data_IF_417076021392
#
_entry.id   IF_417076021392
#
_cell.length_a   1.000
_cell.length_b   1.000
_cell.length_c   1.000
_cell.angle_alpha   90.00
_cell.angle_beta   90.00
_cell.angle_gamma   90.00
#
_symmetry.space_group_name_H-M   'P 1'
#
loop_
_entity.id
_entity.type
_entity.pdbx_description
1 polymer ?
#
# COMPACT_ATOMS: atom_id res chain seq x y z
N UNK A 1 -13.19 10.05 15.98
CA UNK A 1 -11.72 9.51 15.67
C UNK A 1 -12.01 8.77 14.58
N UNK A 2 -10.84 9.06 13.43
CA UNK A 2 -10.73 8.57 12.08
C UNK A 2 -9.99 7.21 12.68
N UNK A 3 -10.03 6.03 11.80
CA UNK A 3 -8.72 5.12 12.25
C UNK A 3 -8.46 4.73 10.21
N UNK A 4 -7.40 4.39 10.06
CA UNK A 4 -6.33 4.11 8.93
C UNK A 4 -5.86 3.28 8.76
N UNK A 5 -5.87 1.66 8.99
CA UNK A 5 -4.66 0.78 9.08
C UNK A 5 -4.57 -0.26 7.69
N UNK A 6 -3.45 0.36 7.07
CA UNK A 6 -3.89 -0.33 5.84
C UNK A 6 -3.50 -2.16 5.41
N UNK A 7 -3.58 -2.84 4.84
CA UNK A 7 -3.43 -4.33 4.81
C UNK A 7 -2.00 -4.47 4.99
N UNK A 8 -1.83 -5.70 4.85
CA UNK A 8 0.06 -6.15 5.52
C UNK A 8 -0.05 -7.70 4.90
N UNK A 9 0.79 -8.05 4.70
CA UNK A 9 1.15 -9.33 4.21
C UNK A 9 1.18 -11.07 5.20
N UNK A 10 -0.08 -11.53 5.27
CA UNK A 10 0.09 -12.79 5.96
C UNK A 10 1.42 -13.33 6.83
N UNK A 11 2.32 -13.51 5.93
CA UNK A 11 3.26 -14.12 5.98
C UNK A 11 4.15 -13.42 6.56
N UNK A 12 4.36 -12.13 6.70
CA UNK A 12 5.41 -11.30 7.02
C UNK A 12 4.74 -11.10 8.52
N UNK A 13 3.23 -11.10 8.71
CA UNK A 13 3.22 -10.28 10.12
C UNK A 13 2.82 -11.88 10.84
N UNK A 14 2.58 -13.11 9.89
CA UNK A 14 2.74 -14.60 11.18
C UNK A 14 4.28 -14.90 10.82
N UNK A 15 5.11 -14.28 10.83
CA UNK A 15 6.40 -14.61 10.86
C UNK A 15 7.07 -13.53 12.07
N UNK A 16 6.56 -11.91 11.87
CA UNK A 16 7.05 -11.30 13.09
C UNK A 16 6.01 -11.70 14.25
N UNK A 17 5.20 -12.43 14.63
CA UNK A 17 4.80 -12.85 15.64
C UNK A 17 5.29 -13.73 16.17
N UNK A 18 5.51 -14.44 15.11
CA UNK A 18 6.19 -16.04 15.96
C UNK A 18 7.54 -15.70 16.35
N UNK A 19 8.62 -14.62 15.68
CA UNK A 19 9.65 -14.18 16.29
C UNK A 19 9.51 -13.53 18.14
N UNK A 20 8.35 -12.98 18.37
CA UNK A 20 7.93 -11.84 18.91
C UNK A 20 7.73 -13.20 20.33
N UNK A 21 7.62 -14.17 20.16
CA UNK A 21 6.73 -15.43 20.82
C UNK A 21 8.29 -16.26 21.41
N UNK A 22 9.05 -15.94 20.54
CA UNK A 22 10.91 -16.26 20.58
C UNK A 22 11.58 -15.85 21.64
N UNK A 23 11.65 -14.18 21.06
CA UNK A 23 12.27 -13.50 21.42
C UNK A 23 11.27 -12.39 21.91
N UNK A 24 10.79 -11.99 23.27
CA UNK A 24 9.63 -11.58 23.65
C UNK A 24 10.65 -9.26 23.87
N UNK A 25 11.85 -9.48 23.50
CA UNK A 25 12.79 -8.23 23.28
C UNK A 25 12.73 -7.29 22.39
N UNK A 26 12.43 -8.51 21.05
CA UNK A 26 12.79 -8.00 19.74
C UNK A 26 12.15 -6.63 19.83
N UNK A 27 13.07 -5.76 19.07
CA UNK A 27 12.90 -4.42 18.88
C UNK A 27 12.14 -4.43 17.69
N UNK A 28 11.51 -2.62 17.68
CA UNK A 28 10.78 -2.26 16.46
C UNK A 28 11.71 -2.72 14.69
N UNK A 29 13.28 -2.26 14.74
CA UNK A 29 13.78 -2.30 13.67
C UNK A 29 14.02 -3.41 13.39
N UNK A 30 14.07 -4.89 14.29
CA UNK A 30 14.35 -6.43 13.74
C UNK A 30 12.39 -6.88 13.51
N UNK A 31 11.39 -5.89 13.83
CA UNK A 31 10.61 -6.60 12.99
C UNK A 31 10.02 -6.03 11.47
N UNK A 32 10.68 -4.95 11.75
CA UNK A 32 10.90 -4.34 9.89
C UNK A 32 11.44 -5.12 8.82
N UNK A 33 12.88 -5.79 9.39
CA UNK A 33 13.43 -6.40 8.33
C UNK A 33 12.41 -8.06 8.22
N UNK A 34 11.49 -7.79 9.03
CA UNK A 34 10.77 -9.45 8.62
C UNK A 34 9.35 -8.18 8.25
N UNK A 35 8.72 -7.46 8.64
CA UNK A 35 7.14 -6.91 8.00
C UNK A 35 8.13 -5.66 7.13
N UNK A 36 8.11 -5.61 5.87
CA UNK A 36 8.71 -4.84 5.25
C UNK A 36 7.79 -3.32 4.84
N UNK A 37 6.56 -3.88 4.97
CA UNK A 37 5.41 -2.39 5.42
C UNK A 37 4.15 -2.76 4.85
N UNK A 38 3.45 -1.95 4.49
CA UNK A 38 2.11 -2.08 3.98
C UNK A 38 1.96 -3.37 2.85
N UNK A 39 0.92 -3.97 2.36
CA UNK A 39 1.08 -5.02 0.97
C UNK A 39 -0.62 -4.50 1.06
N UNK A 40 -0.85 -3.72 0.01
CA UNK A 40 -1.81 -3.69 -0.82
C UNK A 40 -2.55 -4.82 -1.98
N UNK A 41 -3.69 -5.06 -2.08
CA UNK A 41 -4.07 -6.09 -2.76
C UNK A 41 -4.07 -5.04 -4.39
N UNK A 42 -2.44 -4.79 -4.98
CA UNK A 42 -2.33 -4.27 -6.31
C UNK A 42 -1.08 -4.43 -6.80
N UNK A 43 -0.16 -4.44 -7.59
CA UNK A 43 1.05 -4.83 -8.02
C UNK A 43 1.61 -3.53 -7.86
N UNK A 44 1.07 -2.28 -7.68
CA UNK A 44 1.71 -0.87 -7.39
C UNK A 44 2.65 -0.74 -6.52
N UNK A 45 3.44 -0.10 -7.30
CA UNK A 45 4.62 0.14 -6.51
C UNK A 45 4.63 1.29 -5.29
N UNK A 46 5.21 1.34 -3.58
CA UNK A 46 4.92 1.57 -2.46
C UNK A 46 6.28 2.46 -2.96
N UNK A 47 6.24 3.69 -2.87
CA UNK A 47 7.57 4.79 -3.33
C UNK A 47 8.28 5.51 -1.95
N UNK A 48 7.51 5.31 -0.82
CA UNK A 48 8.03 5.85 0.53
C UNK A 48 8.91 5.09 1.25
N UNK A 49 10.26 5.76 1.46
CA UNK A 49 11.47 5.02 2.21
C UNK A 49 11.35 4.39 3.39
N UNK A 50 12.16 3.36 3.42
CA UNK A 50 11.65 2.67 4.77
C UNK A 50 12.23 3.48 5.58
N UNK A 51 13.27 4.28 5.96
CA UNK A 51 13.00 5.10 7.22
C UNK A 51 11.64 5.88 7.40
N UNK A 52 11.22 6.67 6.22
CA UNK A 52 9.85 7.29 6.39
C UNK A 52 8.51 6.22 7.12
N UNK A 53 8.92 4.93 6.61
CA UNK A 53 7.57 3.57 6.91
C UNK A 53 8.10 3.17 8.62
N UNK A 54 9.37 3.51 8.89
CA UNK A 54 9.89 2.92 10.30
C UNK A 54 9.22 4.10 11.15
N UNK A 55 9.22 5.38 10.77
CA UNK A 55 8.64 6.32 11.58
C UNK A 55 6.81 6.27 11.70
N UNK A 56 6.25 6.00 11.01
CA UNK A 56 5.01 5.85 10.90
C UNK A 56 4.82 4.68 11.52
N UNK A 57 5.32 3.36 11.42
CA UNK A 57 5.29 2.38 12.79
C UNK A 57 5.82 2.75 13.52
N UNK A 58 6.36 3.24 13.92
CA UNK A 58 7.02 3.67 15.59
C UNK A 58 5.70 5.05 16.56
N UNK A 59 5.41 5.47 15.18
CA UNK A 59 4.70 6.78 15.89
C UNK A 59 2.83 6.20 15.67
N UNK A 60 2.62 4.85 15.07
CA UNK A 60 1.31 4.58 14.91
C UNK A 60 0.60 5.40 14.04
N UNK A 61 1.33 6.79 12.88
CA UNK A 61 0.40 7.73 12.40
C UNK A 61 1.33 8.26 11.27
N UNK A 62 0.94 8.25 10.17
CA UNK A 62 1.67 8.98 8.77
C UNK A 62 0.49 8.87 7.75
N UNK A 63 1.25 8.79 6.57
CA UNK A 63 0.91 8.66 5.21
C UNK A 63 2.39 7.98 3.91
N UNK A 64 1.60 6.77 3.55
CA UNK A 64 2.43 5.91 2.56
C UNK A 64 1.77 6.58 1.26
N UNK A 65 2.68 6.68 0.30
CA UNK A 65 2.63 6.58 -1.04
C UNK A 65 2.99 6.05 -1.90
N UNK A 66 1.80 5.60 -2.85
CA UNK A 66 1.47 4.46 -3.53
C UNK A 66 1.93 5.12 -5.62
N UNK A 67 2.46 4.83 -5.95
CA UNK A 67 2.23 4.74 -7.50
C UNK A 67 2.56 3.76 -8.35
N UNK A 68 2.16 4.22 -9.81
CA UNK A 68 1.43 3.03 -10.69
C UNK A 68 3.05 2.39 -11.51
N UNK A 69 2.54 1.05 -12.06
CA UNK A 69 3.74 0.62 -12.22
C UNK A 69 3.85 0.77 -13.58
N UNK A 70 4.52 0.92 -14.46
CA UNK A 70 4.56 1.33 -15.73
C UNK A 70 5.70 0.55 -16.38
N UNK A 71 5.88 0.21 -18.07
CA UNK A 71 7.05 -0.02 -18.75
C UNK A 71 6.80 1.00 -19.91
N UNK A 72 8.07 0.83 -20.64
CA UNK A 72 7.93 1.44 -22.48
C UNK A 72 7.86 0.45 -23.21
N UNK A 73 6.82 0.21 -24.19
CA UNK A 73 7.24 -0.96 -24.59
C UNK A 73 6.35 0.36 -26.57
N UNK A 74 7.70 -0.06 -27.39
CA UNK A 74 7.69 0.13 -28.36
C UNK A 74 7.40 1.98 -28.81
N UNK A 75 8.11 2.37 -27.68
CA UNK A 75 7.88 3.96 -27.40
C UNK A 75 6.70 4.15 -26.93
N UNK A 76 5.77 4.10 -26.67
CA UNK A 76 4.52 4.11 -25.80
C UNK A 76 5.15 4.24 -24.32
N UNK A 77 4.05 4.85 -23.10
CA UNK A 77 3.93 4.42 -21.91
C UNK A 77 2.91 3.17 -21.94
N UNK A 78 3.24 2.11 -21.13
CA UNK A 78 2.16 1.45 -20.79
C UNK A 78 1.64 1.02 -19.27
N UNK A 79 1.20 1.47 -18.95
CA UNK A 79 0.91 0.84 -17.46
C UNK A 79 0.09 -0.26 -17.14
N UNK A 80 0.71 -1.03 -16.13
CA UNK A 80 0.35 -2.54 -16.04
C UNK A 80 -0.56 -2.42 -14.20
N UNK A 81 0.03 -1.55 -13.66
CA UNK A 81 -0.64 -1.70 -12.47
C UNK A 81 -0.58 -0.41 -12.04
N UNK A 82 -2.42 0.04 -11.40
CA UNK A 82 -2.38 1.23 -10.39
C UNK A 82 -2.86 0.92 -9.18
N UNK A 83 -2.55 2.51 -8.82
CA UNK A 83 -2.11 2.32 -7.30
C UNK A 83 -3.87 1.65 -6.35
N UNK A 84 -4.10 1.45 -4.87
CA UNK A 84 -5.23 1.06 -4.43
C UNK A 84 -6.11 1.69 -4.53
N UNK A 85 -7.52 1.07 -4.62
CA UNK A 85 -8.62 2.27 -4.98
C UNK A 85 -8.27 3.36 -6.01
N UNK A 86 -7.89 2.86 -6.96
CA UNK A 86 -7.53 4.08 -8.20
C UNK A 86 -8.18 3.15 -9.41
N UNK A 87 -9.51 4.07 -10.23
CA UNK A 87 -10.15 3.49 -11.03
C UNK A 87 -9.43 3.85 -12.77
N UNK A 88 -8.61 3.23 -13.06
CA UNK A 88 -8.27 2.94 -14.61
C UNK A 88 -9.21 4.21 -15.77
N UNK A 89 -10.63 4.15 -15.75
CA UNK A 89 -11.53 5.26 -16.15
C UNK A 89 -11.44 6.95 -15.46
N UNK A 90 -11.31 7.19 -14.18
CA UNK A 90 -11.36 8.31 -14.09
C UNK A 90 -9.36 8.64 -14.32
N UNK A 91 -8.79 7.78 -14.21
CA UNK A 91 -7.01 8.25 -14.25
C UNK A 91 -7.00 8.91 -16.19
N UNK A 92 -7.80 8.23 -16.53
CA UNK A 92 -7.80 7.97 -18.12
C UNK A 92 -8.55 9.45 -18.38
N UNK A 93 -9.61 9.97 -18.08
CA UNK A 93 -10.33 11.08 -17.75
C UNK A 93 -9.77 12.15 -17.16
N UNK A 94 -8.76 11.98 -16.61
CA UNK A 94 -7.71 13.06 -15.65
C UNK A 94 -6.85 13.19 -16.65
N UNK A 95 -6.31 12.28 -17.50
CA UNK A 95 -5.43 12.50 -18.63
C UNK A 95 -6.24 13.51 -19.75
N UNK A 96 -6.89 12.72 -20.03
CA UNK A 96 -7.29 13.52 -21.56
C UNK A 96 -8.36 14.86 -21.10
N UNK A 97 -8.64 14.82 -19.87
CA UNK A 97 -8.53 16.66 -19.47
C UNK A 97 -7.47 17.97 -19.80
N UNK A 98 -6.36 17.20 -19.41
CA UNK A 98 -5.35 17.68 -18.85
C UNK A 98 -4.77 17.92 -20.93
N UNK A 99 -4.90 16.94 -21.91
CA UNK A 99 -4.46 17.22 -23.26
C UNK A 99 -5.75 18.07 -23.48
N UNK A 100 -7.30 18.03 -23.26
CA UNK A 100 -7.98 19.04 -23.84
C UNK A 100 -7.61 20.39 -23.57
N UNK A 101 -7.40 20.56 -22.00
CA UNK A 101 -6.57 22.11 -21.59
C UNK A 101 -5.00 22.52 -22.29
N UNK A 102 -4.60 21.93 -23.67
CA UNK A 102 -3.24 22.08 -24.21
C UNK A 102 -2.49 21.73 -23.28
N UNK A 103 -2.41 21.13 -21.77
CA UNK A 103 -1.12 21.19 -20.60
C UNK A 103 -0.28 20.13 -21.32
N UNK A 104 -0.58 19.35 -22.01
CA UNK A 104 -0.14 18.00 -22.31
C UNK A 104 0.21 17.90 -23.99
N UNK A 105 0.82 18.59 -24.67
CA UNK A 105 1.23 18.76 -26.24
C UNK A 105 1.81 17.74 -26.57
N UNK A 106 2.74 16.94 -26.22
CA UNK A 106 3.13 15.91 -25.95
C UNK A 106 3.12 14.66 -26.32
N UNK A 107 1.59 14.21 -25.51
CA UNK A 107 0.73 13.06 -25.65
C UNK A 107 0.15 13.44 -26.84
N UNK A 108 0.16 12.16 -27.43
CA UNK A 108 -0.59 12.37 -29.19
C UNK A 108 -2.09 11.65 -28.88
N UNK A 109 -1.99 10.77 -28.49
CA UNK A 109 -3.09 9.45 -28.39
C UNK A 109 -3.12 8.70 -26.46
N UNK A 110 -4.19 8.56 -26.04
CA UNK A 110 -4.33 7.76 -25.12
C UNK A 110 -5.34 6.43 -24.73
N UNK A 111 -4.84 5.54 -25.09
CA UNK A 111 -5.88 4.25 -25.11
C UNK A 111 -5.91 3.37 -24.08
N UNK A 112 -7.17 2.63 -23.95
CA UNK A 112 -7.44 1.51 -22.67
C UNK A 112 -7.38 0.42 -23.39
N UNK A 113 -6.48 -0.53 -23.46
CA UNK A 113 -6.38 -1.73 -23.73
C UNK A 113 -6.73 -2.78 -22.87
N UNK A 114 -7.70 -2.17 -21.46
CA UNK A 114 -7.33 -3.19 -20.43
C UNK A 114 -8.69 -4.42 -21.11
N UNK A 115 -7.94 -5.69 -20.65
CA UNK A 115 -8.97 -6.60 -21.26
C UNK A 115 -9.21 -7.77 -19.93
N UNK A 116 -9.42 -9.10 -20.77
CA UNK A 116 -9.41 -10.19 -19.39
C UNK A 116 -8.33 -11.06 -18.77
N UNK A 117 -7.11 -10.64 -19.65
CA UNK A 117 -5.80 -11.32 -19.59
C UNK A 117 -4.89 -10.35 -18.51
N UNK A 118 -5.17 -8.87 -19.38
CA UNK A 118 -4.82 -7.58 -18.60
C UNK A 118 -5.50 -6.93 -17.94
N UNK A 119 -6.10 -7.09 -16.89
CA UNK A 119 -6.75 -5.98 -15.92
C UNK A 119 -6.89 -4.73 -15.92
N UNK A 120 -5.45 -4.43 -16.38
CA UNK A 120 -5.54 -2.76 -16.43
C UNK A 120 -4.18 -2.47 -17.09
N UNK A 121 -4.68 -2.23 -18.45
CA UNK A 121 -3.14 -1.95 -19.20
C UNK A 121 -3.65 -0.21 -20.08
N UNK A 122 -3.09 0.50 -19.80
CA UNK A 122 -3.14 2.10 -20.07
C UNK A 122 -2.71 2.23 -21.08
N UNK A 123 -2.56 2.76 -22.35
CA UNK A 123 -1.79 3.12 -22.89
C UNK A 123 -1.30 4.17 -23.84
N UNK A 124 -0.21 5.21 -23.39
CA UNK A 124 0.36 6.22 -23.39
C UNK A 124 1.12 6.57 -24.69
N UNK A 125 0.44 7.16 -25.81
CA UNK A 125 1.13 7.80 -27.17
C UNK A 125 1.80 8.74 -27.54
N UNK A 126 3.19 8.89 -27.19
CA UNK A 126 3.72 10.11 -27.44
C UNK A 126 3.44 10.68 -28.83
N UNK A 127 3.50 12.09 -29.09
CA UNK A 127 3.78 12.84 -30.73
C UNK A 127 4.72 12.05 -31.05
N UNK A 128 5.36 11.64 -30.70
CA UNK A 128 7.13 12.00 -31.54
C UNK A 128 7.72 10.74 -30.63
N UNK A 129 8.94 10.49 -30.73
CA UNK A 129 10.02 9.20 -30.49
C UNK A 129 11.05 9.80 -29.92
N UNK A 130 11.00 11.22 -29.98
CA UNK A 130 11.51 12.58 -29.66
C UNK A 130 11.36 13.09 -28.14
N UNK A 131 9.88 12.98 -27.39
CA UNK A 131 9.63 13.12 -26.52
C UNK A 131 10.00 12.62 -25.15
N UNK A 132 10.79 12.91 -24.01
CA UNK A 132 11.09 12.44 -23.38
C UNK A 132 9.61 11.82 -22.15
N UNK A 133 9.79 10.80 -22.63
CA UNK A 133 8.29 10.15 -21.91
C UNK A 133 8.59 9.66 -20.10
N UNK A 134 9.93 10.11 -19.65
CA UNK A 134 9.77 10.48 -18.32
C UNK A 134 9.47 11.56 -17.54
N UNK A 135 9.83 12.37 -18.67
CA UNK A 135 9.35 13.74 -18.03
C UNK A 135 7.97 13.80 -17.91
N UNK A 136 7.22 13.40 -19.07
CA UNK A 136 5.77 13.44 -18.44
C UNK A 136 5.49 12.51 -17.55
N UNK A 137 6.11 11.03 -17.82
CA UNK A 137 5.40 10.28 -16.44
C UNK A 137 5.35 10.91 -15.42
N UNK A 138 6.67 12.19 -14.86
CA UNK A 138 7.11 12.51 -13.48
C UNK A 138 5.92 13.78 -13.34
N UNK A 139 5.48 14.40 -14.54
CA UNK A 139 4.40 15.25 -14.37
C UNK A 139 2.52 14.53 -14.22
N UNK A 140 2.69 13.39 -14.91
CA UNK A 140 1.47 12.81 -14.41
C UNK A 140 1.65 12.09 -13.22
N UNK A 141 2.60 11.91 -12.54
CA UNK A 141 2.16 11.37 -11.23
C UNK A 141 2.20 12.09 -10.45
N UNK A 142 2.64 13.93 -10.43
CA UNK A 142 2.17 15.00 -10.07
C UNK A 142 0.83 15.53 -10.12
N UNK A 143 0.12 15.17 -10.89
CA UNK A 143 -1.27 15.86 -11.42
C UNK A 143 -2.72 15.28 -11.28
N UNK A 144 -2.01 13.81 -11.52
CA UNK A 144 -2.85 12.56 -11.69
C UNK A 144 -3.18 11.25 -10.58
N UNK A 145 -4.33 10.85 -10.21
CA UNK A 145 -4.03 9.54 -9.14
C UNK A 145 -3.68 8.26 -9.70
N UNK A 146 -1.90 7.94 -10.55
CA UNK A 146 -1.01 7.67 -11.06
C UNK A 146 -0.37 7.38 -9.45
N UNK A 147 -0.18 8.55 -9.13
CA UNK A 147 0.67 8.68 -7.70
C UNK A 147 -1.00 9.07 -6.62
N UNK A 148 -0.93 8.09 -6.02
CA UNK A 148 -1.70 8.27 -4.42
C UNK A 148 -1.19 8.31 -2.96
N UNK A 149 -1.45 9.27 -2.42
CA UNK A 149 -0.89 9.38 -1.30
C UNK A 149 -2.33 8.40 0.06
N UNK A 150 -1.76 7.52 0.71
CA UNK A 150 -2.94 6.68 1.63
C UNK A 150 -2.42 7.10 3.32
N UNK A 151 -3.44 8.07 3.66
CA UNK A 151 -3.29 8.46 5.27
C UNK A 151 -3.49 6.86 6.24
N UNK A 152 -2.05 6.86 7.28
CA UNK A 152 -2.24 5.73 8.24
C UNK A 152 -2.21 6.23 9.30
N UNK A 153 -3.45 6.13 10.32
CA UNK A 153 -3.68 5.90 11.64
C UNK A 153 -4.06 4.80 12.36
N UNK A 154 -3.23 4.70 13.25
CA UNK A 154 -2.85 3.05 13.95
C UNK A 154 -3.99 3.03 15.36
N UNK A 155 -5.14 3.46 15.00
CA UNK A 155 -6.54 3.48 16.34
C UNK A 155 -7.13 2.57 16.27
N UNK A 156 -7.02 1.84 17.58
CA UNK A 156 -7.76 0.56 17.60
C UNK A 156 -8.66 0.32 19.02
N UNK A 157 -8.98 -0.12 19.35
CA UNK A 157 -9.99 -0.63 20.89
C UNK A 157 -8.88 -1.67 21.16
N UNK A 158 -8.40 -1.30 22.49
CA UNK A 158 -7.83 -2.17 22.70
C UNK A 158 -8.27 -3.49 24.08
N UNK A 159 -7.77 -4.07 24.45
CA UNK A 159 -7.87 -4.73 25.70
C UNK A 159 -8.46 -4.33 26.81
N UNK A 160 -8.00 -3.05 27.29
CA UNK A 160 -8.89 -2.46 28.22
C UNK A 160 -10.03 -1.53 27.83
N UNK A 161 -10.21 -1.68 26.78
CA UNK A 161 -11.70 -1.00 26.23
C UNK A 161 -11.83 0.51 25.58
N UNK A 162 -10.70 0.57 25.51
CA UNK A 162 -10.60 2.29 25.35
C UNK A 162 -9.70 2.25 24.07
N UNK A 163 -10.40 3.40 23.34
CA UNK A 163 -9.42 3.45 21.68
C UNK A 163 -7.91 4.21 22.10
N UNK A 164 -7.25 4.02 21.14
CA UNK A 164 -5.57 4.11 21.17
C UNK A 164 -4.99 4.32 20.10
N UNK A 165 -4.05 5.08 20.03
CA UNK A 165 -2.91 4.92 18.94
C UNK A 165 -2.11 4.08 19.55
N UNK A 166 -1.83 3.16 18.67
CA UNK A 166 -0.77 2.03 18.73
C UNK A 166 0.38 1.65 17.35
N UNK A 167 1.79 1.87 18.22
CA UNK A 167 2.40 1.70 17.45
C UNK A 167 3.08 -0.11 17.06
N UNK A 168 3.58 -0.74 16.01
CA UNK A 168 3.30 -2.50 15.26
C UNK A 168 3.55 -3.06 16.55
N UNK A 169 4.82 -2.89 17.46
CA UNK A 169 5.20 -3.62 18.34
C UNK A 169 4.01 -3.61 19.68
N UNK A 170 3.50 -2.67 19.49
CA UNK A 170 2.19 -2.56 20.71
C UNK A 170 0.87 -3.37 19.97
N UNK A 171 0.49 -3.46 18.74
CA UNK A 171 -0.62 -3.95 18.11
C UNK A 171 0.08 -5.66 18.59
N UNK A 172 0.80 -6.30 17.66
CA UNK A 172 1.53 -7.28 17.93
C UNK A 172 1.74 -8.38 19.60
N UNK A 173 2.44 -7.10 20.72
CA UNK A 173 2.45 -7.95 21.75
C UNK A 173 0.54 -8.23 22.29
N UNK A 174 0.08 -6.84 22.01
CA UNK A 174 -1.13 -7.28 22.66
C UNK A 174 -2.46 -8.13 21.56
N UNK A 175 -2.13 -8.38 20.38
CA UNK A 175 -2.58 -9.41 19.86
C UNK A 175 -2.11 -10.42 20.42
N UNK A 176 -0.98 -10.86 20.48
CA UNK A 176 -0.54 -12.34 21.55
C UNK A 176 -0.87 -12.43 22.67
N UNK A 177 -1.21 -11.36 23.45
CA UNK A 177 -1.42 -12.25 24.87
C UNK A 177 -3.05 -12.53 24.52
N UNK A 178 -4.05 -11.49 23.94
CA UNK A 178 -5.37 -11.88 23.40
C UNK A 178 -5.06 -12.95 22.87
N UNK A 179 -4.45 -13.47 21.73
CA UNK A 179 -4.24 -14.82 21.61
C UNK A 179 -4.15 -16.36 22.30
N UNK A 180 -2.81 -15.68 23.27
CA UNK A 180 -2.76 -16.69 24.20
C UNK A 180 -3.85 -17.12 25.25
N UNK A 181 -4.29 -16.19 25.60
CA UNK A 181 -6.25 -15.98 26.30
C UNK A 181 -7.00 -17.23 25.76
N UNK A 182 -7.28 -16.67 24.28
CA UNK A 182 -8.08 -17.52 23.48
C UNK A 182 -7.77 -18.99 23.46
N UNK A 183 -6.35 -19.32 23.60
CA UNK A 183 -6.03 -20.65 23.39
C UNK A 183 -6.15 -21.46 24.63
N UNK A 184 -5.92 -21.18 25.89
CA UNK A 184 -6.08 -21.21 27.76
C UNK A 184 -7.54 -21.86 27.87
N UNK A 185 -8.39 -20.66 27.22
CA UNK A 185 -9.86 -20.69 27.27
C UNK A 185 -10.34 -21.93 26.58
N UNK A 186 -9.60 -21.76 25.10
CA UNK A 186 -10.76 -23.09 24.24
C UNK A 186 -9.68 -24.62 24.97
N UNK A 187 -8.34 -24.41 25.52
CA UNK A 187 -7.90 -25.93 26.22
C UNK A 187 -8.76 -25.95 27.61
N UNK A 188 -9.51 -25.24 28.25
CA UNK A 188 -10.13 -24.95 29.63
C UNK A 188 -11.08 -25.55 28.94
N UNK A 189 -12.24 -25.25 28.38
CA UNK A 189 -13.37 -25.83 27.45
C UNK A 189 -13.31 -27.13 27.22
N UNK A 190 -12.30 -27.53 26.65
CA UNK A 190 -12.23 -28.97 26.46
C UNK A 190 -12.04 -29.79 27.78
N UNK A 191 -11.20 -29.70 28.27
CA UNK A 191 -10.89 -30.11 29.85
C UNK A 191 -12.14 -30.00 30.83
N UNK A 192 -13.20 -29.26 30.54
CA UNK A 192 -14.15 -29.65 31.58
C UNK A 192 -15.24 -30.41 30.90
N UNK A 193 -15.13 -30.77 29.35
CA UNK A 193 -15.84 -31.58 28.49
C UNK A 193 -15.32 -33.08 28.68
N UNK A 194 -13.85 -33.45 29.32
CA UNK A 194 -13.67 -34.79 29.00
C UNK A 194 -13.55 -35.07 30.85
#
# INVERSE_FOLDING_TARGET
>A
MATDIPPHNLREVAKAAITLIEQPKTTLDELLDIVQGPDFPTEAEIITSRAEIRKIYQNGRGSVRMRAVWSKEDGAVVISALPHQVSGAKVLEQIAAQMRNKKLPMVDDLRDESDHENPTRLVIVPRSNRVDMEQVMNHLFATTDLEKSYRINLNMIGLDGRPGVKNLLEILSEWLVFRRDTVRRRLNHRLEKC
#
